data_IF_825582507061
#
_entry.id   IF_825582507061
#
_cell.length_a   1.000
_cell.length_b   1.000
_cell.length_c   1.000
_cell.angle_alpha   90.00
_cell.angle_beta   90.00
_cell.angle_gamma   90.00
#
_symmetry.space_group_name_H-M   'P 1'
#
loop_
_entity.id
_entity.type
_entity.pdbx_description
1 polymer ?
#
# COMPACT_ATOMS: atom_id res chain seq x y z
N UNK A 1 16.01 34.06 21.87
CA UNK A 1 16.91 33.68 20.82
C UNK A 1 16.72 32.96 20.01
N UNK A 2 16.81 33.58 18.57
CA UNK A 2 16.55 33.24 17.44
C UNK A 2 17.66 31.76 17.52
N UNK A 3 17.44 30.40 17.65
CA UNK A 3 18.54 29.46 17.23
C UNK A 3 18.47 29.44 15.91
N UNK A 4 20.03 30.16 15.25
CA UNK A 4 20.48 30.21 13.92
C UNK A 4 20.60 28.49 13.61
N UNK A 5 20.00 28.58 12.23
CA UNK A 5 19.81 27.48 11.73
C UNK A 5 21.21 26.87 11.59
N UNK A 6 21.63 26.00 11.52
CA UNK A 6 22.83 24.89 11.06
C UNK A 6 23.25 25.24 9.86
N UNK A 7 23.46 25.85 8.98
CA UNK A 7 23.77 25.11 7.44
C UNK A 7 25.08 24.07 7.31
N UNK A 8 24.15 23.05 7.03
CA UNK A 8 25.11 21.93 6.89
C UNK A 8 25.38 22.23 5.54
N UNK A 9 27.05 22.08 4.97
CA UNK A 9 27.61 22.21 3.93
C UNK A 9 27.72 20.43 3.38
N UNK A 10 27.11 20.01 2.39
CA UNK A 10 27.12 18.64 2.13
C UNK A 10 26.46 18.48 1.03
N UNK A 11 27.67 17.33 0.18
CA UNK A 11 26.67 17.42 -1.03
C UNK A 11 25.87 15.80 -1.30
N UNK A 12 24.65 16.91 -1.71
CA UNK A 12 23.16 16.08 -1.73
C UNK A 12 23.62 15.01 -2.84
N UNK A 13 23.93 15.50 -4.02
CA UNK A 13 24.22 14.08 -4.92
C UNK A 13 25.22 13.17 -4.36
N UNK A 14 26.06 13.35 -3.48
CA UNK A 14 27.04 12.05 -2.93
C UNK A 14 25.99 11.36 -2.29
N UNK A 15 25.03 12.05 -1.18
CA UNK A 15 24.72 11.14 -0.60
C UNK A 15 23.46 10.36 -1.45
N UNK A 16 22.69 10.74 -2.25
CA UNK A 16 21.83 10.19 -3.09
C UNK A 16 22.39 8.98 -3.98
N UNK A 17 23.45 9.33 -4.18
CA UNK A 17 24.14 7.94 -4.80
C UNK A 17 24.73 6.96 -3.87
N UNK A 18 24.94 7.34 -2.89
CA UNK A 18 25.51 6.38 -1.43
C UNK A 18 24.22 5.80 -1.73
N UNK A 19 23.24 6.00 -1.44
CA UNK A 19 21.25 5.38 -0.46
C UNK A 19 20.97 4.67 -2.07
N UNK A 20 21.51 4.90 -3.50
CA UNK A 20 20.94 4.63 -4.14
C UNK A 20 21.82 3.13 -5.07
N UNK A 21 22.87 3.35 -5.02
CA UNK A 21 23.71 2.34 -5.62
C UNK A 21 24.33 1.38 -4.50
N UNK A 22 24.20 1.99 -3.28
CA UNK A 22 24.98 1.14 -2.09
C UNK A 22 23.97 0.41 -0.70
N UNK A 23 24.53 -1.16 -0.48
CA UNK A 23 23.85 -0.78 0.59
C UNK A 23 23.66 -0.41 2.11
N UNK A 24 24.16 0.07 1.91
CA UNK A 24 25.25 1.10 3.43
C UNK A 24 23.91 1.92 4.29
N UNK A 25 24.34 1.69 5.37
CA UNK A 25 23.44 1.49 6.97
C UNK A 25 23.31 3.74 6.62
N UNK A 26 21.89 4.34 6.78
CA UNK A 26 21.85 5.85 6.55
C UNK A 26 22.53 6.10 7.93
N UNK A 27 23.64 5.44 9.05
CA UNK A 27 23.84 5.75 9.91
C UNK A 27 25.64 6.27 9.10
N UNK A 28 26.03 5.06 8.22
CA UNK A 28 27.32 5.03 7.20
C UNK A 28 27.44 6.07 6.46
N UNK A 29 26.08 6.38 6.03
CA UNK A 29 26.21 7.18 4.93
C UNK A 29 26.59 8.82 5.38
N UNK A 30 25.49 8.97 6.57
CA UNK A 30 25.61 9.82 7.47
C UNK A 30 26.79 10.16 7.51
N UNK A 31 28.05 9.75 8.27
CA UNK A 31 29.42 9.88 8.94
C UNK A 31 30.03 9.82 7.45
N UNK A 32 30.22 9.68 6.14
CA UNK A 32 30.73 9.56 5.05
C UNK A 32 30.59 10.96 4.49
N UNK A 33 29.42 11.23 4.58
CA UNK A 33 29.11 12.75 3.97
C UNK A 33 29.08 13.36 4.38
N UNK A 34 29.05 13.84 6.07
CA UNK A 34 28.30 14.97 7.29
C UNK A 34 27.60 15.25 6.99
N UNK A 35 26.71 14.70 6.16
CA UNK A 35 25.32 14.56 6.33
C UNK A 35 24.51 14.80 7.62
N UNK A 36 23.54 15.50 7.51
CA UNK A 36 22.86 15.27 9.29
C UNK A 36 21.92 13.74 8.74
N UNK A 37 22.10 13.29 9.72
CA UNK A 37 21.24 12.05 9.70
C UNK A 37 19.69 12.08 9.73
N UNK A 38 19.27 12.82 9.71
CA UNK A 38 17.69 12.98 9.49
C UNK A 38 17.58 13.56 7.86
N UNK A 39 18.30 14.36 7.10
CA UNK A 39 18.75 14.16 5.57
C UNK A 39 18.84 13.36 5.31
N UNK A 40 19.44 12.35 5.75
CA UNK A 40 19.92 11.33 4.63
C UNK A 40 18.51 10.13 4.83
N UNK A 41 17.75 10.00 6.09
CA UNK A 41 16.72 9.34 6.03
C UNK A 41 15.63 9.81 5.02
N UNK A 42 15.27 10.94 5.24
CA UNK A 42 14.61 11.84 4.12
C UNK A 42 14.50 11.55 2.86
N UNK A 43 16.05 10.99 2.70
CA UNK A 43 16.49 10.77 1.57
C UNK A 43 16.18 9.13 0.74
N UNK A 44 16.76 8.59 1.93
CA UNK A 44 16.79 7.56 2.00
C UNK A 44 14.94 6.86 1.53
N UNK A 45 14.28 7.20 2.26
CA UNK A 45 12.61 7.17 2.22
C UNK A 45 12.36 7.20 0.60
N UNK A 46 12.64 7.80 0.29
CA UNK A 46 12.51 8.45 -1.25
C UNK A 46 12.78 8.01 -2.42
N UNK A 47 14.42 7.47 -2.29
CA UNK A 47 14.93 6.32 -2.96
C UNK A 47 14.78 5.19 -2.88
N UNK A 48 15.15 4.62 -1.95
CA UNK A 48 14.78 3.27 -1.41
C UNK A 48 13.06 2.67 -1.66
N UNK A 49 12.54 3.43 -0.78
CA UNK A 49 11.12 3.38 -0.95
C UNK A 49 10.41 3.43 -2.14
N UNK A 50 10.96 4.24 -3.01
CA UNK A 50 10.22 3.66 -4.53
C UNK A 50 10.27 2.84 -5.06
N UNK A 51 11.87 2.58 -5.25
CA UNK A 51 12.07 1.15 -5.86
C UNK A 51 11.33 0.06 -4.99
N UNK A 52 11.47 -0.25 -4.17
CA UNK A 52 10.07 -1.53 -3.52
C UNK A 52 8.76 -1.31 -3.76
N UNK A 53 8.29 -0.36 -4.08
CA UNK A 53 6.83 0.26 -4.85
C UNK A 53 6.92 -0.62 -6.38
N UNK A 54 7.98 -0.25 -7.42
CA UNK A 54 8.34 -0.37 -8.54
C UNK A 54 8.52 -1.79 -8.74
N UNK A 55 9.45 -2.75 -7.63
CA UNK A 55 9.56 -4.29 -7.78
C UNK A 55 8.21 -5.00 -7.34
N UNK A 56 7.25 -4.28 -6.06
CA UNK A 56 6.15 -4.94 -5.96
C UNK A 56 5.33 -4.80 -6.98
N UNK A 57 5.19 -4.14 -8.29
CA UNK A 57 4.76 -3.69 -9.29
C UNK A 57 4.91 -4.61 -10.58
N UNK A 58 6.23 -4.90 -10.59
CA UNK A 58 7.15 -6.36 -11.44
C UNK A 58 6.55 -7.72 -10.78
N UNK A 59 6.22 -7.63 -9.81
CA UNK A 59 6.11 -9.14 -9.31
C UNK A 59 4.25 -9.49 -9.31
N UNK A 60 3.53 -8.59 -10.02
CA UNK A 60 2.10 -8.78 -9.84
C UNK A 60 1.98 -9.61 -11.49
N UNK A 61 2.92 -9.14 -12.86
CA UNK A 61 3.03 -10.24 -14.26
C UNK A 61 3.09 -11.41 -14.04
N UNK A 62 1.89 -12.42 -13.36
CA UNK A 62 1.46 -13.87 -13.95
C UNK A 62 0.78 -14.06 -13.09
N UNK A 63 -0.94 -14.07 -13.61
CA UNK A 63 -1.80 -14.70 -13.65
C UNK A 63 -2.74 -14.32 -14.41
N UNK A 64 -3.06 -15.67 -15.30
CA UNK A 64 -4.09 -15.17 -16.47
C UNK A 64 -5.43 -14.49 -15.64
N UNK A 65 -5.61 -13.29 -16.22
CA UNK A 65 -7.11 -12.78 -15.85
C UNK A 65 -8.10 -13.85 -16.51
N UNK A 66 -9.20 -14.26 -15.70
CA UNK A 66 -10.04 -15.20 -16.52
C UNK A 66 -11.09 -13.50 -17.11
N UNK A 67 -11.69 -14.06 -18.07
CA UNK A 67 -12.45 -13.16 -18.85
C UNK A 67 -13.66 -12.90 -18.10
N UNK A 68 -14.24 -12.07 -17.54
CA UNK A 68 -15.69 -11.65 -17.36
C UNK A 68 -16.54 -12.10 -18.33
N UNK A 69 -17.46 -13.09 -17.53
CA UNK A 69 -18.21 -13.83 -18.57
C UNK A 69 -19.76 -12.99 -18.29
N UNK A 70 -20.10 -12.00 -18.44
CA UNK A 70 -21.50 -11.50 -18.30
C UNK A 70 -22.51 -12.70 -18.52
N UNK A 71 -23.39 -13.23 -17.49
CA UNK A 71 -24.44 -13.65 -17.36
C UNK A 71 -25.37 -12.84 -16.71
N UNK A 72 -26.14 -12.71 -18.02
CA UNK A 72 -27.63 -11.65 -17.13
C UNK A 72 -28.57 -13.01 -17.15
N UNK A 73 -29.11 -13.56 -15.59
CA UNK A 73 -29.89 -14.09 -15.55
C UNK A 73 -31.04 -13.49 -14.17
N UNK A 74 -31.97 -13.39 -15.31
CA UNK A 74 -32.93 -12.39 -14.04
C UNK A 74 -33.91 -13.41 -13.30
N UNK A 75 -34.33 -12.78 -12.05
CA UNK A 75 -35.19 -13.34 -11.63
C UNK A 75 -35.22 -13.17 -9.85
N UNK A 76 -36.22 -12.09 -9.67
CA UNK A 76 -37.39 -11.63 -8.09
C UNK A 76 -35.81 -11.65 -7.17
N UNK A 77 -36.72 -10.36 -6.15
CA UNK A 77 -37.60 -9.30 -6.18
C UNK A 77 -37.07 -8.26 -5.19
N UNK A 78 -37.85 -6.56 -5.70
CA UNK A 78 -38.05 -5.95 -5.46
C UNK A 78 -38.10 -5.55 -3.33
N UNK A 79 -37.22 -4.98 -3.33
CA UNK A 79 -37.09 -3.79 -2.79
C UNK A 79 -35.74 -2.56 -2.94
N UNK A 80 -36.58 -1.34 -3.58
CA UNK A 80 -35.76 -0.40 -4.12
C UNK A 80 -36.56 0.81 -3.11
N UNK A 81 -35.63 0.81 -2.19
CA UNK A 81 -35.29 1.88 -1.38
C UNK A 81 -34.21 2.88 -1.67
N UNK A 82 -34.35 3.56 -2.67
CA UNK A 82 -33.89 5.11 -3.41
C UNK A 82 -33.01 5.57 -2.13
N UNK A 83 -32.41 6.15 -2.90
CA UNK A 83 -31.04 7.24 -2.49
C UNK A 83 -30.32 7.10 -1.14
N UNK A 84 -29.14 6.57 -2.40
CA UNK A 84 -27.84 6.62 -1.77
C UNK A 84 -26.87 5.89 -3.25
N UNK A 85 -26.14 6.71 -4.07
CA UNK A 85 -25.15 6.02 -5.01
C UNK A 85 -24.23 5.50 -4.13
N UNK A 86 -24.27 4.86 -3.18
CA UNK A 86 -23.23 3.57 -2.72
C UNK A 86 -22.80 2.83 -4.18
N UNK A 87 -21.61 3.11 -3.97
CA UNK A 87 -20.90 1.91 -4.92
C UNK A 87 -20.96 0.96 -3.97
N UNK A 88 -21.31 -0.45 -4.13
CA UNK A 88 -21.86 -1.63 -3.85
C UNK A 88 -20.85 -2.62 -4.27
N UNK A 89 -19.22 -2.79 -3.33
CA UNK A 89 -18.37 -3.57 -3.50
C UNK A 89 -19.14 -4.77 -2.83
N UNK A 90 -19.02 -6.13 -3.36
CA UNK A 90 -19.09 -7.82 -3.09
C UNK A 90 -17.95 -8.02 -2.93
N UNK A 91 -16.66 -8.51 -2.19
CA UNK A 91 -16.00 -9.35 -1.99
C UNK A 91 -16.31 -10.80 -1.54
N UNK A 92 -15.85 -11.45 -2.00
CA UNK A 92 -16.45 -12.92 -1.67
C UNK A 92 -15.20 -13.90 -1.85
N UNK A 93 -14.50 -14.81 -0.69
CA UNK A 93 -13.41 -15.66 -0.96
C UNK A 93 -13.82 -17.05 0.27
N UNK A 94 -13.40 -17.65 -1.02
CA UNK A 94 -13.65 -18.94 -0.55
C UNK A 94 -12.82 -19.84 -0.37
N UNK A 95 -12.81 -21.07 0.43
CA UNK A 95 -11.60 -22.12 0.90
C UNK A 95 -10.53 -21.45 1.97
N UNK A 96 -11.02 -20.33 2.67
CA UNK A 96 -10.56 -19.90 3.75
C UNK A 96 -9.71 -20.93 5.28
N UNK A 97 -8.74 -21.09 5.00
CA UNK A 97 -8.05 -22.05 6.36
C UNK A 97 -9.01 -21.39 7.98
N UNK A 98 -9.80 -21.73 8.49
CA UNK A 98 -10.13 -21.27 10.12
C UNK A 98 -8.89 -20.70 10.85
N UNK A 99 -7.63 -20.84 10.40
CA UNK A 99 -6.62 -20.50 11.26
C UNK A 99 -6.32 -18.92 10.49
N UNK A 100 -6.46 -18.59 9.50
CA UNK A 100 -5.92 -17.51 8.41
C UNK A 100 -7.35 -16.70 8.38
N UNK A 101 -8.56 -17.05 8.77
CA UNK A 101 -9.87 -16.18 8.45
C UNK A 101 -9.87 -15.34 9.09
N UNK A 102 -9.46 -15.14 10.38
CA UNK A 102 -8.99 -14.05 10.93
C UNK A 102 -8.68 -12.54 10.09
N UNK A 103 -7.65 -13.19 9.93
CA UNK A 103 -6.38 -12.27 9.25
C UNK A 103 -7.04 -11.87 7.90
N UNK A 104 -7.67 -12.56 7.23
CA UNK A 104 -8.37 -12.23 5.74
C UNK A 104 -8.85 -11.79 5.75
N UNK A 105 -10.22 -11.74 6.84
CA UNK A 105 -11.66 -10.58 6.98
C UNK A 105 -10.94 -9.40 7.63
N UNK A 106 -9.66 -8.96 8.41
CA UNK A 106 -8.96 -8.04 8.65
C UNK A 106 -8.39 -7.37 7.53
N UNK A 107 -7.88 -8.00 6.45
CA UNK A 107 -7.47 -7.25 5.31
C UNK A 107 -8.86 -7.22 4.41
N UNK A 108 -10.16 -7.62 4.25
CA UNK A 108 -10.92 -7.30 3.54
C UNK A 108 -11.73 -5.63 4.31
N UNK A 109 -11.35 -5.77 5.81
CA UNK A 109 -12.25 -4.66 6.20
C UNK A 109 -11.27 -3.44 5.89
N UNK A 110 -10.24 -3.93 5.91
CA UNK A 110 -9.54 -2.97 5.56
C UNK A 110 -9.25 -2.36 3.89
N UNK A 111 -9.25 -3.57 3.11
CA UNK A 111 -9.45 -2.89 2.07
C UNK A 111 -11.24 -2.28 1.39
N UNK A 112 -12.06 -2.88 2.06
CA UNK A 112 -13.41 -1.95 2.29
C UNK A 112 -13.61 -0.76 2.95
N UNK A 113 -12.42 -0.12 3.71
CA UNK A 113 -11.95 1.15 4.51
C UNK A 113 -11.64 2.02 3.18
N UNK A 114 -10.76 1.57 2.42
CA UNK A 114 -9.76 2.18 1.54
C UNK A 114 -10.66 2.47 0.64
N UNK A 115 -11.52 1.66 0.04
CA UNK A 115 -12.88 1.87 -0.96
C UNK A 115 -13.64 3.37 -0.45
N UNK A 116 -13.52 3.93 1.05
CA UNK A 116 -14.71 4.39 1.15
C UNK A 116 -15.64 3.64 1.60
N UNK A 117 -15.92 2.77 1.74
CA UNK A 117 -17.35 1.72 2.67
C UNK A 117 -17.44 2.07 4.06
N UNK A 118 -18.39 2.78 4.63
CA UNK A 118 -18.47 3.02 5.75
C UNK A 118 -19.70 1.71 6.73
N UNK A 119 -19.88 0.21 5.76
CA UNK A 119 -20.49 -0.27 6.08
C UNK A 119 -20.22 -1.81 5.48
N UNK A 120 -20.19 -2.69 5.67
CA UNK A 120 -19.86 -3.85 5.68
C UNK A 120 -21.00 -5.03 6.14
N UNK A 121 -21.11 -6.18 5.59
CA UNK A 121 -21.81 -7.49 5.69
C UNK A 121 -21.42 -8.46 4.89
N UNK A 122 -20.73 -9.20 6.49
CA UNK A 122 -20.02 -10.52 6.62
C UNK A 122 -20.89 -11.38 6.53
N UNK A 123 -21.10 -12.48 5.84
CA UNK A 123 -21.68 -13.82 5.81
C UNK A 123 -20.73 -14.93 5.61
N UNK A 124 -20.71 -15.91 6.53
CA UNK A 124 -19.88 -17.26 6.58
C UNK A 124 -20.93 -18.16 5.99
N UNK A 125 -20.84 -18.93 5.03
CA UNK A 125 -21.13 -20.09 4.56
C UNK A 125 -20.70 -21.63 5.67
N UNK A 126 -21.29 -22.47 6.03
CA UNK A 126 -20.85 -24.08 5.97
C UNK A 126 -20.49 -24.98 5.13
#
# INVERSE_FOLDING_TARGET
MAKKSKQYDYDLSEVKRLIGETDKNYREIAAETGCPYASVVYHGRKIRGRVNRMRQEDMIEEQPQSFLSIKEDQNTSEDATMLSGGTTLSISRNDVHIQDAEQEAARMIKAARALGLSKINITINR
#
